data_IF_765646194177
#
_entry.id   IF_765646194177
#
_cell.length_a   1.000
_cell.length_b   1.000
_cell.length_c   1.000
_cell.angle_alpha   90.00
_cell.angle_beta   90.00
_cell.angle_gamma   90.00
#
_symmetry.space_group_name_H-M   'P 1'
#
loop_
_entity.id
_entity.type
_entity.pdbx_description
1 polymer ?
#
# COMPACT_ATOMS: atom_id res chain seq x y z
N UNK A 1 -2.37 50.25 30.77
CA UNK A 1 -3.35 50.02 30.04
C UNK A 1 -2.87 50.73 28.51
N UNK A 2 -1.71 49.71 28.06
CA UNK A 2 -1.67 49.42 26.94
C UNK A 2 -2.59 48.76 25.64
N UNK A 3 -3.05 49.99 24.62
CA UNK A 3 -4.14 49.49 23.87
C UNK A 3 -3.49 47.81 22.80
N UNK A 4 -4.60 46.85 22.32
CA UNK A 4 -3.87 46.02 21.41
C UNK A 4 -4.02 46.76 20.01
N UNK A 5 -2.95 46.16 19.69
CA UNK A 5 -2.79 46.57 18.28
C UNK A 5 -3.45 45.91 17.46
N UNK A 6 -4.50 46.45 16.37
CA UNK A 6 -4.95 45.79 15.20
C UNK A 6 -4.22 44.57 14.50
N UNK A 7 -5.03 43.58 14.74
CA UNK A 7 -4.33 42.77 13.48
C UNK A 7 -4.85 42.77 11.96
N UNK A 8 -4.10 43.65 11.38
CA UNK A 8 -4.39 44.19 10.00
C UNK A 8 -4.86 42.65 9.41
N UNK A 9 -6.29 42.23 9.50
CA UNK A 9 -6.38 41.44 7.97
C UNK A 9 -6.23 41.95 6.48
N UNK A 10 -5.10 41.25 6.29
CA UNK A 10 -5.25 41.58 4.67
C UNK A 10 -5.73 40.62 3.66
N UNK A 11 -7.48 41.26 3.79
CA UNK A 11 -8.06 40.32 2.99
C UNK A 11 -8.41 40.49 1.31
N UNK A 12 -6.72 39.75 1.12
CA UNK A 12 -7.15 39.87 -0.46
C UNK A 12 -8.56 38.73 -0.87
N UNK A 13 -9.21 38.69 -1.55
CA UNK A 13 -10.51 38.19 -1.77
C UNK A 13 -10.12 36.88 -2.58
N UNK A 14 -9.49 35.77 -2.22
CA UNK A 14 -9.87 34.82 -2.65
C UNK A 14 -11.58 34.26 -2.81
N UNK A 15 -11.70 33.69 -4.09
CA UNK A 15 -12.92 32.84 -4.16
C UNK A 15 -13.33 31.85 -3.19
N UNK A 16 -14.50 32.39 -2.54
CA UNK A 16 -14.65 31.43 -1.37
C UNK A 16 -15.17 29.67 -1.45
N UNK A 17 -15.97 29.86 -2.53
CA UNK A 17 -16.15 28.60 -3.50
C UNK A 17 -15.13 27.55 -3.53
N UNK A 18 -13.84 28.43 -4.21
CA UNK A 18 -12.40 27.81 -4.51
C UNK A 18 -11.77 27.32 -3.39
N UNK A 19 -11.99 27.97 -2.05
CA UNK A 19 -11.05 27.42 -1.11
C UNK A 19 -12.06 26.76 -0.46
N UNK A 20 -13.51 26.22 -0.11
CA UNK A 20 -13.80 25.48 0.57
C UNK A 20 -13.87 24.14 0.14
N UNK A 21 -13.53 23.93 -1.38
CA UNK A 21 -13.43 23.46 -2.65
C UNK A 21 -12.45 22.43 -2.38
N UNK A 22 -10.89 23.26 -2.29
CA UNK A 22 -9.64 22.95 -2.23
C UNK A 22 -9.35 21.90 -0.80
N UNK A 23 -10.05 22.59 0.61
CA UNK A 23 -9.46 22.70 2.03
C UNK A 23 -10.41 21.18 1.67
N UNK A 24 -11.72 20.76 1.08
CA UNK A 24 -12.41 19.53 1.34
C UNK A 24 -11.58 18.56 0.66
N UNK A 25 -11.01 18.80 -0.36
CA UNK A 25 -10.29 17.53 -1.28
C UNK A 25 -8.73 17.73 -0.52
N UNK A 26 -8.24 18.30 0.01
CA UNK A 26 -6.97 17.67 0.62
C UNK A 26 -7.66 17.28 2.06
N UNK A 27 -8.94 17.32 2.70
CA UNK A 27 -8.91 17.01 3.94
C UNK A 27 -9.76 15.41 4.12
N UNK A 28 -10.07 15.22 2.62
CA UNK A 28 -10.68 13.81 2.20
C UNK A 28 -9.03 12.94 1.81
N UNK A 29 -8.20 13.66 1.00
CA UNK A 29 -7.25 12.93 0.56
C UNK A 29 -5.76 12.92 1.09
N UNK A 30 -6.02 13.29 2.68
CA UNK A 30 -4.34 13.37 3.15
C UNK A 30 -3.98 12.11 3.61
N UNK A 31 -4.98 11.14 3.47
CA UNK A 31 -4.21 9.45 3.91
C UNK A 31 -4.03 8.96 2.56
N UNK A 32 -4.23 9.31 1.54
CA UNK A 32 -4.08 8.32 0.05
C UNK A 32 -2.86 9.03 -0.33
N UNK A 33 -2.56 10.83 -0.33
CA UNK A 33 -1.80 11.22 -0.95
C UNK A 33 -0.40 11.29 -0.10
N UNK A 34 0.63 12.06 -0.49
CA UNK A 34 2.37 11.73 -0.12
C UNK A 34 2.65 12.91 -1.43
N UNK A 35 3.36 14.02 -0.20
CA UNK A 35 3.90 15.15 -1.46
C UNK A 35 5.95 15.01 -1.40
N UNK A 36 6.10 14.49 -1.89
CA UNK A 36 8.05 14.41 -2.06
C UNK A 36 8.68 14.97 -2.66
N UNK A 37 9.20 16.25 -1.88
CA UNK A 37 9.99 17.11 -2.09
C UNK A 37 12.02 16.79 -2.93
N UNK A 38 11.72 15.80 -2.01
CA UNK A 38 13.18 15.21 -2.72
C UNK A 38 13.84 14.58 -4.10
N UNK A 39 12.75 13.95 -4.66
CA UNK A 39 12.52 13.99 -5.92
C UNK A 39 11.33 14.49 -6.80
N UNK A 40 10.62 15.70 -6.53
CA UNK A 40 9.39 16.09 -7.47
C UNK A 40 8.53 15.16 -7.48
N UNK A 41 8.24 14.56 -6.18
CA UNK A 41 6.78 13.06 -6.62
C UNK A 41 6.11 13.55 -5.77
N UNK A 42 4.54 13.22 -6.72
CA UNK A 42 3.32 12.93 -5.79
C UNK A 42 2.85 11.48 -5.87
N UNK A 43 3.11 11.20 -4.37
CA UNK A 43 2.69 9.42 -4.32
C UNK A 43 1.20 9.10 -3.67
N UNK A 44 0.41 8.34 -4.88
CA UNK A 44 -0.86 8.10 -4.08
C UNK A 44 -0.50 6.25 -3.95
N UNK A 45 -0.30 6.55 -2.45
CA UNK A 45 -0.11 5.59 -1.52
C UNK A 45 -0.86 3.96 -2.24
N UNK A 46 -0.36 3.14 -2.17
CA UNK A 46 0.71 2.72 -1.48
C UNK A 46 2.30 3.31 -2.14
N UNK A 47 1.53 3.02 -3.66
CA UNK A 47 3.11 2.66 -4.29
C UNK A 47 2.79 3.48 -6.12
N UNK A 48 1.94 4.43 -6.43
CA UNK A 48 1.60 4.91 -7.76
C UNK A 48 2.72 6.31 -7.54
N UNK A 49 3.32 6.36 -8.74
CA UNK A 49 4.34 7.89 -8.08
C UNK A 49 3.80 8.61 -9.32
N UNK A 50 3.97 10.15 -9.69
CA UNK A 50 3.65 10.57 -10.46
C UNK A 50 4.38 11.84 -10.17
N UNK A 51 5.10 12.44 -11.09
CA UNK A 51 6.01 13.22 -11.40
C UNK A 51 5.62 14.42 -11.47
N UNK A 52 5.49 15.80 -10.53
CA UNK A 52 5.18 16.70 -10.56
C UNK A 52 6.05 18.17 -11.08
N UNK A 53 5.70 19.09 -11.46
CA UNK A 53 6.38 20.25 -11.74
C UNK A 53 6.74 20.98 -10.65
N UNK A 54 7.51 22.47 -10.51
CA UNK A 54 7.72 22.74 -9.31
C UNK A 54 6.59 23.64 -8.73
N UNK A 55 5.26 24.27 -9.75
CA UNK A 55 4.75 24.71 -9.71
C UNK A 55 3.71 23.91 -8.89
N UNK A 56 3.31 23.27 -9.15
CA UNK A 56 2.52 21.79 -8.39
C UNK A 56 3.03 21.52 -7.21
N UNK A 57 4.20 21.14 -7.21
CA UNK A 57 4.76 20.88 -5.69
C UNK A 57 4.91 22.17 -4.83
N UNK A 58 4.78 23.21 -5.29
CA UNK A 58 4.87 24.17 -4.19
C UNK A 58 3.60 24.16 -3.64
N UNK A 59 2.33 24.31 -4.51
CA UNK A 59 1.38 23.97 -4.03
C UNK A 59 0.47 22.86 -3.60
N UNK A 60 1.18 21.85 -3.98
CA UNK A 60 0.89 20.85 -2.76
C UNK A 60 1.57 20.42 -1.54
N UNK A 61 2.86 20.82 -1.61
CA UNK A 61 3.63 21.03 -0.31
C UNK A 61 2.65 22.44 0.64
N UNK A 62 2.70 23.36 0.26
CA UNK A 62 1.76 23.59 1.06
C UNK A 62 0.51 23.70 1.44
N UNK A 63 -0.73 23.32 0.71
CA UNK A 63 -1.78 22.62 1.37
C UNK A 63 -2.03 21.26 2.34
N UNK A 64 -0.65 20.51 1.79
CA UNK A 64 -0.79 19.17 2.72
C UNK A 64 0.13 19.15 3.87
N UNK A 65 0.79 20.29 4.39
CA UNK A 65 1.95 20.60 5.71
C UNK A 65 0.59 20.36 6.82
N UNK A 66 1.36 19.75 8.25
CA UNK A 66 0.36 19.54 9.04
C UNK A 66 -0.12 20.41 9.56
N UNK A 67 0.67 22.06 9.43
CA UNK A 67 -0.08 23.06 10.37
C UNK A 67 -0.72 24.16 9.43
N UNK A 68 -1.83 23.62 8.51
CA UNK A 68 -2.25 24.41 7.36
C UNK A 68 -3.32 25.28 8.25
N UNK A 69 -3.56 26.77 8.21
CA UNK A 69 -4.86 27.53 8.25
C UNK A 69 -5.72 27.55 7.13
N UNK A 70 -5.59 26.62 6.31
CA UNK A 70 -6.43 26.26 5.03
C UNK A 70 -5.92 27.08 3.72
N UNK A 71 -6.96 26.48 2.66
CA UNK A 71 -6.48 27.47 1.35
C UNK A 71 -6.72 28.84 1.37
N UNK A 72 -7.47 29.36 2.22
CA UNK A 72 -7.69 30.99 2.64
C UNK A 72 -6.18 31.35 3.13
N UNK A 73 -5.61 30.79 4.36
CA UNK A 73 -4.00 31.37 4.30
C UNK A 73 -3.53 31.15 3.57
N UNK A 74 -3.19 30.06 2.89
CA UNK A 74 -2.25 29.02 2.17
C UNK A 74 -1.84 30.09 0.83
N UNK A 75 -2.64 30.40 0.17
CA UNK A 75 -2.95 30.93 -1.03
C UNK A 75 -2.32 32.21 -1.15
N UNK A 76 -2.62 33.64 -0.40
CA UNK A 76 -2.32 34.46 -0.52
C UNK A 76 -0.46 34.76 -0.37
N UNK A 77 0.01 33.68 0.74
CA UNK A 77 1.39 33.36 0.93
C UNK A 77 1.71 33.28 -0.23
N UNK A 78 1.78 31.82 -0.88
CA UNK A 78 2.05 31.68 -2.09
C UNK A 78 2.24 32.01 -3.09
N UNK A 79 1.09 33.22 -3.32
CA UNK A 79 1.17 34.11 -4.47
C UNK A 79 1.83 35.12 -4.84
N UNK A 80 2.17 35.69 -3.41
CA UNK A 80 3.18 36.80 -3.33
C UNK A 80 4.58 35.84 -3.32
N UNK A 81 4.67 34.70 -2.84
CA UNK A 81 6.35 33.97 -3.31
C UNK A 81 6.54 33.97 -4.47
N UNK A 82 5.52 33.43 -5.19
CA UNK A 82 5.51 32.96 -6.58
C UNK A 82 5.61 34.29 -7.59
N UNK A 83 5.18 35.51 -7.05
CA UNK A 83 5.11 36.65 -7.64
C UNK A 83 3.93 36.33 -8.70
N UNK A 84 2.32 35.67 -8.63
CA UNK A 84 1.93 35.54 -9.29
C UNK A 84 1.06 36.27 -8.86
N UNK A 85 -0.38 36.36 -10.03
CA UNK A 85 -1.81 36.74 -9.04
C UNK A 85 -2.47 35.73 -8.26
N UNK A 86 -3.04 36.23 -7.48
CA UNK A 86 -4.04 35.15 -6.44
C UNK A 86 -5.19 34.37 -7.20
N UNK A 87 -6.09 35.09 -8.13
CA UNK A 87 -6.64 34.99 -9.06
C UNK A 87 -6.27 33.53 -9.51
N UNK A 88 -5.26 33.47 -10.18
CA UNK A 88 -4.39 32.76 -11.20
C UNK A 88 -4.10 31.53 -10.29
N UNK A 89 -3.36 32.15 -9.51
CA UNK A 89 -3.03 30.98 -8.31
C UNK A 89 -3.92 29.69 -7.67
N UNK A 90 -4.76 31.07 -7.52
CA UNK A 90 -6.31 29.73 -7.07
C UNK A 90 -7.28 29.14 -8.36
N UNK A 91 -6.99 29.47 -9.15
CA UNK A 91 -7.52 28.98 -10.90
C UNK A 91 -6.40 27.60 -11.10
N UNK A 92 -5.47 27.75 -10.64
CA UNK A 92 -4.24 26.45 -11.40
C UNK A 92 -4.45 25.75 -10.20
N UNK A 93 -4.82 26.10 -8.92
CA UNK A 93 -4.56 25.09 -7.64
C UNK A 93 -6.17 24.65 -8.05
N UNK A 94 -6.82 24.78 -8.30
CA UNK A 94 -8.57 23.98 -8.38
C UNK A 94 -8.14 23.11 -9.70
N UNK A 95 -7.81 23.77 -10.53
CA UNK A 95 -7.87 22.55 -11.99
C UNK A 95 -6.58 21.48 -11.16
N UNK A 96 -5.74 21.90 -10.73
CA UNK A 96 -4.64 20.62 -9.99
C UNK A 96 -5.32 19.82 -9.46
N UNK A 97 -6.18 20.34 -8.20
CA UNK A 97 -6.83 18.73 -7.06
C UNK A 97 -7.80 18.16 -8.10
N UNK A 98 -8.29 19.13 -9.14
CA UNK A 98 -9.36 18.31 -10.14
C UNK A 98 -8.56 17.04 -10.54
N UNK A 99 -7.40 17.17 -11.26
CA UNK A 99 -6.71 16.43 -12.15
C UNK A 99 -6.14 15.34 -10.93
N UNK A 100 -5.79 16.01 -9.92
CA UNK A 100 -5.09 14.89 -8.94
C UNK A 100 -6.58 14.06 -8.53
N UNK A 101 -7.58 14.34 -8.21
CA UNK A 101 -8.84 13.52 -8.26
C UNK A 101 -9.50 12.42 -9.53
N UNK A 102 -9.21 12.97 -10.70
CA UNK A 102 -9.28 11.78 -11.89
C UNK A 102 -8.47 10.85 -11.51
N UNK A 103 -7.00 11.15 -11.20
CA UNK A 103 -6.09 9.91 -11.30
C UNK A 103 -6.13 9.31 -9.83
N UNK A 104 -7.05 9.80 -9.06
CA UNK A 104 -7.19 8.74 -7.51
C UNK A 104 -8.28 7.83 -7.98
N UNK A 105 -9.02 8.26 -8.92
CA UNK A 105 -10.01 7.52 -9.72
C UNK A 105 -9.76 6.69 -10.93
N UNK A 106 -8.30 6.44 -11.18
CA UNK A 106 -8.48 5.68 -12.33
C UNK A 106 -7.92 6.43 -13.97
N UNK A 107 -8.26 7.68 -13.99
CA UNK A 107 -8.64 8.36 -15.20
C UNK A 107 -7.47 9.23 -15.51
N UNK A 108 -6.77 8.53 -16.24
CA UNK A 108 -5.08 9.19 -16.80
C UNK A 108 -5.61 10.08 -18.10
N UNK A 109 -6.81 10.45 -17.81
CA UNK A 109 -6.87 11.03 -19.72
C UNK A 109 -5.97 12.39 -19.99
N UNK A 110 -4.83 12.58 -20.23
CA UNK A 110 -4.24 13.98 -20.81
C UNK A 110 -5.06 15.20 -20.51
N UNK A 111 -4.31 16.14 -20.31
CA UNK A 111 -5.82 17.45 -20.04
C UNK A 111 -4.23 18.52 -20.11
N UNK A 112 -5.05 19.97 -19.64
CA UNK A 112 -4.46 21.18 -19.97
C UNK A 112 -3.46 20.96 -18.47
N UNK A 113 -3.55 19.96 -17.28
CA UNK A 113 -2.71 20.27 -16.52
C UNK A 113 -1.55 18.91 -16.54
N UNK A 114 -2.54 17.78 -16.59
CA UNK A 114 -1.82 16.17 -16.87
C UNK A 114 -1.31 15.89 -18.26
N UNK A 115 0.20 15.92 -18.32
CA UNK A 115 0.81 15.41 -20.15
C UNK A 115 1.45 13.93 -19.57
N UNK A 116 1.27 13.34 -20.56
CA UNK A 116 2.19 11.53 -20.94
C UNK A 116 3.51 11.85 -21.20
N UNK A 117 4.45 11.52 -20.49
CA UNK A 117 5.87 11.07 -20.95
C UNK A 117 6.35 9.45 -21.05
N UNK A 118 7.33 9.94 -21.43
CA UNK A 118 8.11 8.76 -21.84
C UNK A 118 8.34 8.22 -20.30
N UNK A 119 8.26 7.09 -20.28
CA UNK A 119 8.56 6.15 -19.21
C UNK A 119 9.87 6.55 -18.52
N UNK A 120 10.39 7.08 -17.31
CA UNK A 120 11.66 7.34 -16.61
C UNK A 120 11.82 6.93 -15.32
N UNK A 121 12.42 6.02 -15.36
CA UNK A 121 12.60 5.47 -13.67
C UNK A 121 13.90 6.39 -13.13
N UNK A 122 14.31 7.41 -13.56
CA UNK A 122 15.65 7.87 -12.87
C UNK A 122 15.14 8.99 -11.66
N UNK A 123 13.17 9.30 -12.45
CA UNK A 123 13.03 10.50 -11.47
C UNK A 123 12.34 10.28 -9.74
N UNK A 124 12.45 8.58 -10.06
CA UNK A 124 12.57 8.17 -8.87
C UNK A 124 13.74 7.35 -7.76
N UNK A 125 14.09 8.56 -7.47
CA UNK A 125 14.89 8.39 -6.46
C UNK A 125 15.23 7.71 -5.02
N UNK A 126 14.03 7.42 -4.14
CA UNK A 126 13.95 6.84 -3.35
C UNK A 126 12.81 6.31 -3.14
N UNK A 127 13.03 4.64 -2.25
CA UNK A 127 11.87 4.14 -2.34
C UNK A 127 10.66 4.44 -1.68
N UNK A 128 9.38 4.13 -2.23
CA UNK A 128 7.79 4.31 -2.23
C UNK A 128 7.06 3.52 -1.03
N UNK A 129 7.70 2.53 -0.76
CA UNK A 129 7.23 1.21 0.22
C UNK A 129 8.47 0.83 0.62
N UNK A 130 8.42 0.30 2.01
CA UNK A 130 9.05 -0.40 2.90
C UNK A 130 8.27 -1.23 3.50
N UNK A 131 9.02 -2.18 3.69
CA UNK A 131 8.44 -3.60 4.92
C UNK A 131 9.56 -4.34 5.95
N UNK A 132 9.06 -4.28 6.64
CA UNK A 132 9.60 -4.83 8.23
C UNK A 132 9.10 -6.09 8.61
N UNK A 133 10.03 -7.53 8.44
CA UNK A 133 9.59 -8.36 8.35
C UNK A 133 10.06 -8.67 10.28
N UNK A 134 8.94 -8.76 10.97
CA UNK A 134 9.09 -8.39 12.35
C UNK A 134 9.81 -9.72 13.57
N UNK A 135 9.29 -10.75 12.43
CA UNK A 135 9.60 -12.23 13.36
C UNK A 135 9.98 -13.62 11.79
N UNK A 136 10.90 -14.35 12.15
CA UNK A 136 10.54 -15.14 11.52
C UNK A 136 9.50 -16.48 11.87
N UNK A 137 9.04 -16.50 13.09
CA UNK A 137 8.15 -17.38 13.76
C UNK A 137 6.76 -17.06 13.29
N UNK A 138 6.33 -18.18 12.93
CA UNK A 138 4.56 -18.56 12.14
C UNK A 138 3.64 -19.56 12.65
N UNK A 139 2.67 -18.91 12.83
CA UNK A 139 1.87 -20.31 13.18
C UNK A 139 1.37 -21.34 12.15
N UNK A 140 1.39 -21.03 10.60
CA UNK A 140 1.42 -22.02 10.05
C UNK A 140 2.88 -22.61 9.56
N UNK A 141 2.26 -23.95 8.32
CA UNK A 141 3.30 -23.95 7.69
C UNK A 141 3.68 -24.41 6.12
N UNK A 142 3.11 -23.09 5.50
CA UNK A 142 2.95 -23.59 4.39
C UNK A 142 4.35 -23.57 3.34
N UNK A 143 3.52 -24.54 2.46
CA UNK A 143 4.80 -25.50 1.25
C UNK A 143 5.25 -24.89 0.46
N UNK A 144 4.56 -23.75 0.50
CA UNK A 144 5.46 -22.50 -0.84
C UNK A 144 6.15 -21.48 0.23
N UNK A 145 6.05 -21.28 1.22
CA UNK A 145 6.58 -19.79 2.44
C UNK A 145 8.36 -19.91 1.61
N UNK A 146 8.47 -18.61 1.78
CA UNK A 146 9.86 -17.98 1.16
C UNK A 146 10.39 -17.91 2.66
N UNK A 147 9.83 -17.66 3.32
CA UNK A 147 10.13 -16.67 4.55
C UNK A 147 11.15 -18.54 5.47
N UNK A 148 10.73 -19.57 5.20
CA UNK A 148 11.06 -21.03 5.69
C UNK A 148 10.40 -21.23 7.22
N UNK A 149 8.87 -20.30 6.96
CA UNK A 149 8.79 -19.81 8.60
C UNK A 149 7.87 -21.31 8.68
N UNK A 150 8.33 -22.28 9.99
CA UNK A 150 8.39 -21.21 11.17
C UNK A 150 10.27 -21.67 11.78
N UNK A 151 10.64 -22.64 10.36
CA UNK A 151 11.90 -23.16 10.71
C UNK A 151 13.66 -22.09 11.00
N UNK A 152 12.64 -21.15 10.49
CA UNK A 152 13.85 -20.19 10.64
C UNK A 152 14.14 -18.90 12.25
N UNK A 153 12.77 -19.78 13.42
CA UNK A 153 12.78 -18.55 13.98
C UNK A 153 13.54 -18.66 15.28
N UNK A 154 14.67 -19.60 14.95
CA UNK A 154 15.70 -20.00 16.50
C UNK A 154 17.03 -19.16 15.63
N UNK A 155 17.10 -19.35 14.44
CA UNK A 155 18.47 -18.47 13.78
C UNK A 155 18.58 -17.21 13.47
N UNK A 156 17.68 -16.26 14.30
CA UNK A 156 17.59 -14.94 13.72
C UNK A 156 17.58 -13.97 14.76
N UNK A 157 18.89 -13.26 15.58
CA UNK A 157 18.22 -12.11 16.11
C UNK A 157 16.87 -11.78 15.97
N UNK A 158 16.17 -11.29 17.02
CA UNK A 158 14.82 -10.49 16.83
C UNK A 158 15.29 -8.81 17.36
N UNK A 159 14.64 -7.81 16.66
CA UNK A 159 15.14 -6.80 16.87
C UNK A 159 13.78 -6.55 17.75
N UNK A 160 14.48 -5.90 19.39
CA UNK A 160 14.09 -5.35 19.77
C UNK A 160 12.82 -4.22 19.50
N UNK A 161 11.41 -3.57 20.17
CA UNK A 161 10.65 -2.40 19.92
C UNK A 161 11.57 -0.95 19.36
N UNK A 162 12.57 -0.58 20.43
CA UNK A 162 13.60 0.26 20.44
C UNK A 162 13.66 0.15 18.94
N UNK A 163 15.11 -0.81 18.74
CA UNK A 163 15.12 -1.05 17.26
C UNK A 163 14.43 -0.92 16.00
N UNK A 164 13.24 -1.69 16.27
CA UNK A 164 12.24 -1.52 15.39
C UNK A 164 12.19 0.07 14.81
N UNK A 165 11.47 0.33 16.00
CA UNK A 165 11.37 2.27 15.92
C UNK A 165 12.24 3.34 15.13
N UNK A 166 13.71 2.56 15.79
CA UNK A 166 15.19 3.78 15.43
C UNK A 166 15.07 3.01 13.76
N UNK A 167 14.49 1.90 12.99
CA UNK A 167 14.39 1.52 11.84
C UNK A 167 13.70 2.61 11.48
N UNK A 168 12.12 2.49 11.70
CA UNK A 168 11.13 3.22 11.23
C UNK A 168 11.62 4.67 10.94
N UNK A 169 12.27 5.28 12.27
CA UNK A 169 12.67 6.79 11.87
C UNK A 169 13.69 6.53 10.45
N UNK A 170 14.61 6.06 10.68
CA UNK A 170 15.55 5.96 9.05
C UNK A 170 14.43 6.07 8.23
N UNK A 171 13.79 5.06 7.95
CA UNK A 171 13.27 4.74 6.66
C UNK A 171 12.17 6.20 6.49
N UNK A 172 11.68 6.82 7.55
CA UNK A 172 10.73 8.02 6.99
C UNK A 172 11.48 8.89 7.24
N UNK A 173 12.72 9.34 8.05
CA UNK A 173 13.33 10.33 7.70
C UNK A 173 14.54 10.75 6.71
N UNK A 174 15.16 9.56 6.70
CA UNK A 174 16.67 9.56 5.90
C UNK A 174 15.75 8.60 4.36
N UNK A 175 15.13 7.80 4.04
CA UNK A 175 15.14 7.98 2.76
C UNK A 175 13.25 7.77 2.55
N UNK A 176 12.70 8.75 2.92
CA UNK A 176 11.76 9.40 2.72
C UNK A 176 10.42 8.89 2.14
N UNK A 177 10.60 7.44 2.84
CA UNK A 177 9.32 6.20 2.17
C UNK A 177 7.97 6.75 3.28
N UNK A 178 6.86 6.66 2.66
CA UNK A 178 5.21 7.47 3.43
C UNK A 178 4.54 5.67 3.96
N UNK A 179 5.29 4.85 3.17
CA UNK A 179 4.07 3.62 3.19
C UNK A 179 5.52 2.44 4.00
N UNK A 180 4.50 2.05 4.89
CA UNK A 180 5.16 0.89 5.62
C UNK A 180 4.12 -0.23 5.77
N UNK A 181 4.75 -1.64 5.32
CA UNK A 181 4.44 -3.15 5.97
C UNK A 181 4.93 -3.31 6.81
N UNK A 182 4.10 -4.19 8.16
CA UNK A 182 4.75 -5.22 8.50
C UNK A 182 4.67 -6.59 8.57
N UNK A 183 5.60 -7.37 8.13
CA UNK A 183 5.39 -8.43 7.39
C UNK A 183 6.28 -9.06 8.49
N UNK A 184 6.20 -10.56 7.88
CA UNK A 184 7.83 -11.60 8.13
C UNK A 184 7.34 -13.32 7.81
N UNK A 185 6.99 -13.92 9.25
CA UNK A 185 6.72 -15.40 9.18
C UNK A 185 4.78 -14.85 9.30
N UNK A 186 5.06 -14.35 10.77
CA UNK A 186 3.74 -13.58 10.69
C UNK A 186 3.46 -12.45 12.18
N UNK A 187 3.71 -10.95 11.69
CA UNK A 187 3.51 -10.40 12.43
C UNK A 187 2.90 -10.13 13.31
N UNK A 188 1.48 -11.05 13.47
CA UNK A 188 0.73 -10.81 14.53
C UNK A 188 0.99 -11.57 15.76
N UNK A 189 2.34 -12.22 15.59
CA UNK A 189 2.98 -12.95 16.84
C UNK A 189 3.66 -12.20 18.04
N UNK A 190 3.83 -10.97 17.45
CA UNK A 190 4.51 -9.93 18.41
C UNK A 190 3.39 -9.60 19.23
N UNK A 191 3.88 -9.01 20.20
CA UNK A 191 2.96 -8.67 21.67
C UNK A 191 3.09 -7.03 21.02
N UNK A 192 3.98 -6.52 20.64
CA UNK A 192 4.42 -4.85 20.96
C UNK A 192 3.86 -4.18 19.26
N UNK A 193 3.21 -5.15 18.40
CA UNK A 193 2.52 -4.87 17.21
C UNK A 193 2.16 -3.50 17.23
N UNK A 194 0.61 -3.25 18.24
CA UNK A 194 -0.13 -2.08 18.10
C UNK A 194 0.64 -1.00 18.77
N UNK A 195 1.81 -1.17 19.47
CA UNK A 195 2.80 0.10 19.54
C UNK A 195 3.56 0.46 18.40
N UNK A 196 4.02 -0.32 17.32
CA UNK A 196 4.60 0.12 16.22
C UNK A 196 3.73 0.26 15.18
N UNK A 197 2.45 0.17 15.25
CA UNK A 197 1.82 0.75 14.29
C UNK A 197 1.53 1.92 14.59
N UNK A 198 1.20 2.17 15.95
CA UNK A 198 0.60 3.57 16.66
C UNK A 198 1.90 4.49 16.46
N UNK A 199 3.04 4.08 16.51
CA UNK A 199 4.33 4.87 16.20
C UNK A 199 4.64 5.08 14.50
N UNK A 200 4.45 4.38 13.84
CA UNK A 200 4.22 4.31 12.35
C UNK A 200 3.17 5.99 11.85
N UNK A 201 2.24 5.37 12.50
CA UNK A 201 1.42 6.46 12.25
C UNK A 201 1.68 7.69 12.63
N UNK A 202 2.05 8.04 13.88
CA UNK A 202 2.57 9.35 14.62
C UNK A 202 3.97 10.21 13.58
N UNK A 203 4.91 8.96 12.84
CA UNK A 203 5.77 9.15 11.78
C UNK A 203 4.83 10.10 10.75
N UNK A 204 3.66 9.24 10.60
CA UNK A 204 3.21 9.49 9.35
C UNK A 204 3.27 8.77 8.13
N UNK A 205 3.64 7.34 8.46
CA UNK A 205 3.60 6.21 7.11
C UNK A 205 2.08 6.17 7.48
N UNK A 206 1.56 5.59 6.12
CA UNK A 206 0.77 4.49 5.96
C UNK A 206 1.01 3.75 6.18
N UNK A 207 0.43 2.73 7.55
CA UNK A 207 0.56 1.31 7.88
C UNK A 207 -0.37 0.36 7.58
N UNK A 208 0.28 -0.46 6.81
CA UNK A 208 -0.44 -2.12 6.52
C UNK A 208 0.54 -2.80 6.98
N UNK A 209 -0.61 -4.16 7.22
CA UNK A 209 -0.24 -5.27 7.73
C UNK A 209 -0.25 -6.39 6.89
N UNK A 210 0.75 -7.16 6.71
CA UNK A 210 0.43 -8.53 5.74
C UNK A 210 0.72 -9.89 7.03
N UNK A 211 -0.68 -10.76 6.53
CA UNK A 211 -0.85 -11.59 7.86
C UNK A 211 -1.65 -12.71 7.18
N UNK A 212 -1.28 -13.63 8.06
CA UNK A 212 -2.16 -15.12 7.51
C UNK A 212 -3.64 -15.19 7.92
N UNK A 213 -4.04 -14.10 8.89
CA UNK A 213 -4.98 -13.62 9.15
C UNK A 213 -5.88 -14.34 10.86
N UNK A 214 -5.11 -15.36 10.87
CA UNK A 214 -5.75 -16.08 12.34
C UNK A 214 -5.68 -15.63 13.23
N UNK A 215 -5.26 -14.62 13.64
CA UNK A 215 -4.79 -14.23 15.05
C UNK A 215 -6.55 -13.07 15.24
N UNK A 216 -6.27 -12.54 13.83
CA UNK A 216 -7.39 -11.19 14.04
C UNK A 216 -9.22 -11.71 14.04
N UNK A 217 -9.21 -13.73 14.06
CA UNK A 217 -10.58 -14.48 14.18
C UNK A 217 -10.83 -13.74 15.57
N UNK A 218 -10.08 -13.10 16.99
CA UNK A 218 -9.99 -13.10 17.94
C UNK A 218 -10.22 -11.46 17.79
N UNK A 219 -11.67 -10.78 18.07
CA UNK A 219 -12.64 -9.85 17.72
C UNK A 219 -11.46 -8.81 18.54
N UNK A 220 -11.14 -8.92 19.62
CA UNK A 220 -10.72 -7.64 20.58
C UNK A 220 -9.18 -7.55 20.05
N UNK A 221 -8.35 -8.54 19.17
CA UNK A 221 -7.26 -7.89 18.64
C UNK A 221 -7.26 -7.16 17.57
N UNK A 222 -8.11 -7.51 16.83
CA UNK A 222 -8.94 -6.48 15.81
C UNK A 222 -9.13 -5.43 15.88
N UNK A 223 -9.79 -5.10 16.85
CA UNK A 223 -10.15 -3.55 17.73
C UNK A 223 -9.29 -2.95 18.00
N UNK A 224 -7.58 -4.22 18.71
CA UNK A 224 -6.66 -3.23 19.27
C UNK A 224 -5.96 -2.87 18.53
N UNK A 225 -6.19 -3.50 16.75
CA UNK A 225 -4.95 -2.70 16.09
C UNK A 225 -5.87 -1.60 15.12
N UNK A 226 -7.11 -1.01 14.91
CA UNK A 226 -7.77 0.02 14.71
C UNK A 226 -7.45 1.39 15.81
N UNK A 227 -7.48 0.95 16.87
CA UNK A 227 -6.78 1.65 18.42
C UNK A 227 -5.88 2.37 17.72
N UNK A 228 -4.78 1.22 17.25
CA UNK A 228 -3.57 1.61 16.90
C UNK A 228 -3.29 2.14 15.72
N UNK A 229 -4.60 2.51 14.65
CA UNK A 229 -4.71 3.54 14.08
C UNK A 229 -3.93 2.06 12.36
N UNK A 230 -3.97 1.60 12.38
CA UNK A 230 -3.69 0.55 11.08
C UNK A 230 -4.84 0.64 10.05
N UNK A 231 -4.31 1.40 8.91
CA UNK A 231 -4.70 1.62 7.64
C UNK A 231 -5.39 1.01 6.73
N UNK A 232 -4.42 -0.34 7.03
CA UNK A 232 -5.07 -1.72 5.63
C UNK A 232 -4.05 -2.69 5.96
N UNK A 233 -4.68 -4.21 5.20
CA UNK A 233 -4.60 -5.14 5.85
C UNK A 233 -4.74 -6.54 4.75
N UNK A 234 -3.27 -6.85 3.89
CA UNK A 234 -3.55 -7.92 3.14
C UNK A 234 -3.85 -9.32 3.79
N UNK A 235 -4.41 -9.90 3.43
CA UNK A 235 -4.97 -11.21 4.02
C UNK A 235 -4.23 -12.61 3.41
N UNK A 236 -3.25 -13.14 3.40
CA UNK A 236 -3.36 -14.73 2.53
C UNK A 236 -4.45 -15.14 2.19
N UNK A 237 -4.68 -15.83 2.00
CA UNK A 237 -5.66 -16.68 1.13
C UNK A 237 -5.71 -17.44 0.23
N UNK A 238 -5.17 -18.51 0.18
CA UNK A 238 -4.46 -19.43 -0.87
C UNK A 238 -5.86 -20.25 -1.42
N UNK A 239 -7.06 -20.35 -1.09
CA UNK A 239 -8.53 -21.12 -1.34
C UNK A 239 -10.16 -20.68 -1.47
N UNK A 240 -10.91 -20.87 -1.75
CA UNK A 240 -12.39 -20.66 -1.37
C UNK A 240 -12.69 -21.65 -0.72
N UNK A 241 -12.02 -22.77 -0.96
CA UNK A 241 -12.23 -24.08 -0.08
C UNK A 241 -11.40 -24.17 1.02
N UNK A 242 -11.98 -24.50 2.53
CA UNK A 242 -11.23 -24.85 3.64
C UNK A 242 -10.45 -25.77 3.48
N UNK A 243 -10.80 -26.81 2.59
CA UNK A 243 -9.81 -28.17 2.46
C UNK A 243 -8.23 -27.94 1.80
N UNK A 244 -8.55 -27.33 0.90
CA UNK A 244 -7.08 -26.74 -0.43
C UNK A 244 -6.69 -25.49 0.58
N UNK A 245 -7.25 -24.43 1.32
CA UNK A 245 -6.60 -23.21 1.63
C UNK A 245 -6.00 -24.18 3.11
N UNK A 246 -6.52 -24.88 4.18
CA UNK A 246 -5.48 -25.49 5.02
C UNK A 246 -4.53 -26.31 4.71
N UNK A 247 -4.68 -27.17 3.47
CA UNK A 247 -3.53 -27.78 3.06
C UNK A 247 -2.06 -27.31 2.80
N UNK A 248 -2.46 -26.50 1.88
CA UNK A 248 -1.71 -25.28 1.34
C UNK A 248 -0.61 -24.77 2.57
N UNK A 249 -1.52 -23.87 3.87
CA UNK A 249 -0.84 -23.75 4.39
C UNK A 249 -0.14 -24.15 5.93
N UNK A 250 -0.48 -25.73 5.30
CA UNK A 250 0.04 -26.54 6.54
C UNK A 250 -0.88 -26.35 7.98
N UNK A 251 -2.27 -26.22 7.80
CA UNK A 251 -2.72 -25.63 9.35
C UNK A 251 -4.56 -26.20 9.33
N UNK A 252 -4.87 -27.11 10.05
CA UNK A 252 -6.31 -27.40 10.03
C UNK A 252 -7.04 -25.94 10.49
N UNK A 253 -8.42 -25.58 9.90
CA UNK A 253 -9.13 -25.01 11.01
C UNK A 253 -8.45 -23.49 10.60
N UNK A 254 -7.23 -23.08 9.52
CA UNK A 254 -6.74 -22.06 8.89
C UNK A 254 -8.05 -21.30 8.29
N UNK A 255 -8.75 -21.76 7.32
CA UNK A 255 -9.54 -20.87 6.32
C UNK A 255 -10.67 -20.57 7.19
N UNK A 256 -11.37 -21.02 8.44
CA UNK A 256 -12.35 -20.61 9.37
C UNK A 256 -11.58 -19.34 10.38
N UNK A 257 -10.54 -19.23 10.24
CA UNK A 257 -9.90 -18.25 11.55
C UNK A 257 -9.61 -17.13 10.14
N UNK A 258 -9.10 -17.44 9.20
CA UNK A 258 -8.32 -16.41 8.66
C UNK A 258 -9.48 -15.44 7.84
N UNK A 259 -11.15 -16.07 7.38
CA UNK A 259 -11.71 -15.70 6.93
C UNK A 259 -12.50 -14.54 8.13
N UNK A 260 -12.91 -14.91 9.34
CA UNK A 260 -13.61 -14.64 10.26
C UNK A 260 -12.85 -13.29 10.44
N UNK A 261 -11.19 -13.41 10.24
CA UNK A 261 -10.69 -12.35 10.31
C UNK A 261 -10.92 -10.94 9.27
N UNK A 262 -10.75 -11.84 8.54
CA UNK A 262 -11.41 -11.02 7.20
C UNK A 262 -12.51 -10.20 7.65
N UNK A 263 -13.26 -10.48 8.07
CA UNK A 263 -14.83 -9.93 8.37
C UNK A 263 -14.75 -9.10 9.65
N UNK A 264 -13.71 -9.52 10.41
CA UNK A 264 -13.88 -8.22 11.74
C UNK A 264 -12.66 -7.28 10.69
N UNK A 265 -11.87 -7.05 10.66
CA UNK A 265 -11.05 -6.02 10.15
C UNK A 265 -11.74 -5.32 9.04
N UNK A 266 -12.86 -5.89 8.21
CA UNK A 266 -13.70 -5.10 7.53
C UNK A 266 -15.09 -4.42 8.19
N UNK A 267 -15.36 -5.40 9.18
CA UNK A 267 -16.34 -4.65 9.72
C UNK A 267 -16.33 -3.28 10.94
N UNK A 268 -15.04 -3.31 10.75
CA UNK A 268 -13.74 -2.50 11.58
C UNK A 268 -13.66 -1.39 10.85
N UNK A 269 -13.88 -1.58 9.50
CA UNK A 269 -13.55 -0.29 8.67
C UNK A 269 -12.35 -0.40 8.13
N UNK A 270 -11.35 -1.33 8.37
CA UNK A 270 -10.35 -0.98 7.59
C UNK A 270 -10.05 -1.45 6.74
N UNK A 271 -9.42 -1.46 5.58
CA UNK A 271 -9.15 -1.33 3.91
C UNK A 271 -8.63 -2.93 4.19
N UNK A 272 -9.16 -3.78 3.38
CA UNK A 272 -8.93 -5.15 3.06
C UNK A 272 -8.41 -5.95 2.28
N UNK A 273 -7.41 -5.94 1.37
CA UNK A 273 -7.33 -7.22 0.62
C UNK A 273 -7.08 -8.84 0.80
N UNK A 274 -7.26 -9.56 -0.08
CA UNK A 274 -6.59 -10.62 -0.14
C UNK A 274 -5.38 -10.54 -1.04
N UNK A 275 -4.29 -11.83 -0.59
CA UNK A 275 -3.24 -12.48 -1.41
C UNK A 275 -3.28 -14.01 -1.79
N UNK A 276 -3.05 -14.35 -2.58
CA UNK A 276 -3.03 -15.74 -3.25
C UNK A 276 -1.17 -16.41 -3.84
N UNK A 277 -0.64 -16.44 -3.30
CA UNK A 277 0.40 -17.45 -4.03
C UNK A 277 -0.37 -18.92 -4.68
N UNK A 278 -0.45 -18.52 -6.25
CA UNK A 278 -0.56 -19.53 -6.99
C UNK A 278 0.31 -20.90 -7.07
N UNK A 279 -0.25 -21.67 -6.80
CA UNK A 279 0.61 -23.05 -6.72
C UNK A 279 -0.55 -24.37 -7.73
N UNK A 280 -0.23 -25.54 -7.96
CA UNK A 280 -0.79 -26.45 -8.22
C UNK A 280 -1.58 -26.87 -7.91
N UNK A 281 -1.66 -26.75 -6.41
CA UNK A 281 -2.99 -27.48 -5.15
C UNK A 281 -3.73 -26.19 -5.46
N UNK A 282 -3.87 -24.89 -5.61
CA UNK A 282 -5.15 -24.07 -5.85
C UNK A 282 -4.97 -23.64 -7.34
N UNK A 283 -4.23 -23.83 -8.47
CA UNK A 283 -4.17 -23.18 -9.76
C UNK A 283 -6.18 -23.50 -10.63
N UNK A 284 -6.23 -25.10 -10.58
CA UNK A 284 -7.53 -25.09 -11.00
C UNK A 284 -8.84 -24.46 -10.30
N UNK A 285 -8.52 -23.78 -8.87
CA UNK A 285 -9.60 -23.35 -8.57
C UNK A 285 -9.87 -21.96 -8.37
N UNK A 286 -8.80 -21.17 -8.99
CA UNK A 286 -8.49 -19.62 -8.95
C UNK A 286 -9.80 -18.79 -9.33
N UNK A 287 -10.88 -19.26 -10.32
CA UNK A 287 -11.48 -18.35 -10.66
C UNK A 287 -12.32 -18.55 -9.49
N UNK A 288 -13.37 -19.42 -9.12
CA UNK A 288 -14.24 -19.77 -7.67
C UNK A 288 -13.65 -19.06 -6.57
N UNK A 289 -11.79 -18.91 -6.55
CA UNK A 289 -11.61 -17.71 -5.37
C UNK A 289 -11.56 -16.34 -5.83
N UNK A 290 -11.91 -15.98 -6.38
CA UNK A 290 -12.54 -14.64 -7.17
C UNK A 290 -13.85 -14.35 -6.80
N UNK A 291 -14.87 -15.50 -7.07
CA UNK A 291 -16.17 -15.64 -6.79
C UNK A 291 -16.15 -15.15 -5.56
N UNK A 292 -15.58 -16.26 -4.62
CA UNK A 292 -15.76 -16.43 -2.57
C UNK A 292 -15.31 -15.10 -2.38
N UNK A 293 -14.31 -14.60 -2.84
CA UNK A 293 -14.02 -13.24 -2.41
C UNK A 293 -14.76 -12.49 -2.74
N UNK A 294 -15.28 -11.93 -4.07
CA UNK A 294 -16.66 -10.93 -4.68
C UNK A 294 -17.77 -11.10 -3.33
N UNK A 295 -17.98 -12.26 -3.59
CA UNK A 295 -19.75 -12.78 -3.14
C UNK A 295 -19.73 -13.22 -1.50
N UNK A 296 -19.05 -13.88 -1.04
CA UNK A 296 -18.54 -14.38 0.73
C UNK A 296 -18.10 -13.35 1.48
N UNK A 297 -16.71 -12.84 1.21
CA UNK A 297 -16.43 -11.52 1.81
C UNK A 297 -16.52 -10.45 1.18
N UNK A 298 -16.71 -10.34 -0.19
CA UNK A 298 -17.56 -8.46 -0.43
C UNK A 298 -15.52 -7.88 -0.35
N UNK A 299 -15.12 -8.05 -0.71
CA UNK A 299 -13.73 -7.71 -0.86
C UNK A 299 -14.06 -7.23 -2.37
N UNK A 300 -13.32 -5.63 -2.85
CA UNK A 300 -13.34 -5.00 -4.34
C UNK A 300 -12.00 -5.57 -4.53
N UNK A 301 -10.79 -5.83 -3.54
CA UNK A 301 -9.24 -6.26 -4.15
C UNK A 301 -8.79 -7.13 -4.08
N UNK A 302 -8.01 -7.64 -4.66
CA UNK A 302 -7.26 -8.83 -4.37
C UNK A 302 -6.30 -8.96 -5.27
N UNK A 303 -5.02 -9.80 -5.06
CA UNK A 303 -3.69 -9.81 -5.83
C UNK A 303 -3.35 -11.65 -5.90
N UNK A 304 -2.64 -11.64 -6.88
CA UNK A 304 -2.10 -13.19 -7.01
C UNK A 304 -0.63 -12.90 -7.37
N UNK A 305 0.03 -14.08 -6.77
CA UNK A 305 1.57 -14.33 -7.43
C UNK A 305 1.79 -15.37 -7.26
N UNK A 306 2.79 -16.00 -8.33
CA UNK A 306 3.07 -17.57 -8.54
C UNK A 306 4.53 -17.62 -7.49
N UNK A 307 4.73 -18.91 -7.20
CA UNK A 307 5.69 -19.11 -6.06
C UNK A 307 7.24 -18.60 -6.82
N UNK A 308 7.81 -18.19 -5.43
CA UNK A 308 9.14 -18.03 -5.40
C UNK A 308 9.84 -19.15 -5.27
N UNK A 309 10.70 -19.86 -5.97
CA UNK A 309 11.68 -21.07 -5.99
C UNK A 309 12.69 -21.12 -4.75
N UNK A 310 12.42 -20.45 -3.52
CA UNK A 310 13.22 -20.46 -2.24
C UNK A 310 12.17 -20.71 -1.03
N UNK A 311 13.00 -20.85 0.45
CA UNK A 311 12.57 -21.20 1.07
C UNK A 311 12.00 -22.84 1.07
N UNK A 312 11.13 -23.16 1.86
CA UNK A 312 10.28 -24.45 1.43
C UNK A 312 10.12 -24.38 0.04
N UNK A 313 9.33 -23.86 -0.66
CA UNK A 313 9.03 -23.81 -1.83
C UNK A 313 10.41 -24.84 -3.28
N UNK A 314 11.73 -24.31 -2.72
CA UNK A 314 13.08 -24.95 -2.89
C UNK A 314 13.09 -26.21 -2.42
N UNK A 315 12.68 -26.70 -0.95
CA UNK A 315 13.01 -27.49 -0.45
C UNK A 315 12.33 -29.33 -0.65
N UNK A 316 10.70 -28.82 -0.72
CA UNK A 316 9.55 -29.62 -1.23
C UNK A 316 9.55 -30.08 -2.69
N UNK A 317 10.07 -29.23 -3.66
CA UNK A 317 10.02 -29.03 -5.13
C UNK A 317 8.55 -29.76 -6.10
N UNK A 318 7.47 -29.34 -4.98
CA UNK A 318 6.35 -29.88 -5.68
C UNK A 318 5.70 -28.72 -6.04
N UNK A 319 5.98 -27.33 -5.31
CA UNK A 319 5.09 -26.23 -5.15
C UNK A 319 5.23 -25.32 -7.11
N UNK A 320 5.54 -25.86 -7.75
CA UNK A 320 6.22 -25.62 -8.80
C UNK A 320 4.96 -25.41 -10.30
N UNK A 321 4.85 -24.31 -10.71
CA UNK A 321 3.71 -23.72 -11.72
C UNK A 321 4.27 -22.77 -12.56
N UNK A 322 4.06 -23.78 -13.98
CA UNK A 322 5.07 -23.04 -15.13
C UNK A 322 4.74 -21.47 -15.09
N UNK A 323 5.34 -20.71 -16.06
CA UNK A 323 4.95 -19.16 -16.75
C UNK A 323 3.62 -20.04 -17.68
N UNK A 324 4.17 -20.89 -18.94
CA UNK A 324 3.28 -20.85 -19.40
C UNK A 324 1.77 -21.81 -19.15
N UNK A 325 1.81 -22.80 -17.89
CA UNK A 325 0.20 -22.56 -17.01
C UNK A 325 -0.33 -21.42 -16.64
N UNK A 326 0.33 -20.53 -15.90
CA UNK A 326 -0.01 -19.17 -15.19
C UNK A 326 -0.28 -18.60 -16.54
N UNK A 327 0.28 -18.30 -18.12
CA UNK A 327 0.17 -17.06 -19.00
C UNK A 327 -1.22 -17.97 -19.31
N UNK A 328 -1.54 -19.32 -19.73
CA UNK A 328 -2.86 -19.98 -19.85
C UNK A 328 -4.64 -19.71 -19.10
N UNK A 329 -3.85 -19.95 -17.49
CA UNK A 329 -4.76 -19.68 -16.63
C UNK A 329 -5.19 -18.15 -16.25
N UNK A 330 -4.21 -16.77 -16.63
CA UNK A 330 -4.33 -15.77 -16.32
C UNK A 330 -5.65 -14.82 -17.19
N UNK A 331 -6.01 -15.11 -18.53
CA UNK A 331 -7.14 -14.84 -19.23
C UNK A 331 -8.67 -15.17 -18.36
N UNK A 332 -8.72 -16.48 -17.87
CA UNK A 332 -9.91 -16.71 -17.69
C UNK A 332 -9.54 -15.97 -15.61
N UNK A 333 -8.87 -15.96 -15.04
CA UNK A 333 -8.81 -15.03 -13.62
C UNK A 333 -9.28 -13.73 -14.12
N UNK A 334 -8.72 -13.22 -15.14
CA UNK A 334 -8.90 -11.77 -15.63
C UNK A 334 -10.67 -11.34 -15.84
N UNK A 335 -11.18 -12.64 -16.43
CA UNK A 335 -12.25 -12.44 -17.10
C UNK A 335 -13.64 -12.89 -15.85
N UNK A 336 -13.12 -13.84 -14.74
CA UNK A 336 -13.96 -13.45 -13.24
C UNK A 336 -13.40 -12.34 -12.71
N UNK A 337 -12.28 -11.85 -12.67
CA UNK A 337 -12.14 -10.37 -12.02
C UNK A 337 -13.16 -9.81 -12.55
N UNK A 338 -13.21 -9.35 -13.90
CA UNK A 338 -14.25 -7.94 -14.34
C UNK A 338 -15.71 -8.48 -14.52
N UNK A 339 -16.18 -9.86 -13.83
CA UNK A 339 -17.49 -9.97 -13.98
C UNK A 339 -18.08 -9.84 -12.52
N UNK A 340 -17.32 -9.58 -11.68
CA UNK A 340 -17.06 -9.63 -10.16
C UNK A 340 -16.77 -8.01 -9.58
N UNK A 341 -16.97 -7.74 -10.26
CA UNK A 341 -16.20 -5.92 -10.31
C UNK A 341 -15.11 -6.09 -9.08
N UNK A 342 -14.11 -7.34 -9.53
CA UNK A 342 -13.20 -7.30 -8.43
C UNK A 342 -11.69 -6.80 -9.28
N UNK A 343 -10.82 -5.77 -8.08
CA UNK A 343 -9.26 -5.40 -8.96
C UNK A 343 -8.65 -6.34 -8.45
N UNK A 344 -7.97 -7.36 -9.54
CA UNK A 344 -7.17 -8.31 -9.77
C UNK A 344 -5.80 -7.52 -9.82
N UNK A 345 -4.71 -7.67 -8.91
CA UNK A 345 -3.38 -7.38 -8.97
C UNK A 345 -2.43 -8.51 -8.96
N UNK A 346 -1.52 -8.42 -10.30
CA UNK A 346 -0.38 -9.44 -10.47
C UNK A 346 0.64 -9.05 -9.91
N UNK A 347 1.43 -9.98 -9.07
CA UNK A 347 2.83 -9.34 -9.11
C UNK A 347 4.20 -9.91 -9.76
N UNK A 348 3.78 -11.35 -9.87
CA UNK A 348 4.84 -12.25 -10.75
C UNK A 348 5.02 -11.23 -11.95
N UNK A 349 6.50 -11.44 -12.45
CA UNK A 349 6.64 -11.08 -13.71
C UNK A 349 6.26 -12.40 -14.93
N UNK A 350 6.41 -11.79 -16.02
CA UNK A 350 5.81 -12.99 -16.53
C UNK A 350 6.61 -12.56 -18.48
N UNK A 351 7.07 -13.77 -19.31
CA UNK A 351 7.38 -13.34 -20.18
C UNK A 351 6.73 -12.81 -21.26
N UNK A 352 7.05 -11.82 -22.02
CA UNK A 352 6.19 -11.16 -22.65
C UNK A 352 5.45 -11.93 -24.02
N UNK A 353 6.47 -12.68 -24.08
CA UNK A 353 6.27 -13.39 -25.53
C UNK A 353 4.96 -15.11 -25.26
N UNK A 354 4.81 -15.11 -23.82
CA UNK A 354 3.28 -16.04 -22.98
C UNK A 354 2.47 -14.85 -23.07
N UNK A 355 2.39 -14.45 -22.41
CA UNK A 355 1.62 -13.15 -21.75
C UNK A 355 2.09 -11.68 -21.50
N UNK A 356 1.52 -10.70 -22.11
CA UNK A 356 2.03 -9.20 -22.00
C UNK A 356 0.80 -8.60 -20.81
N UNK A 357 1.70 -8.69 -19.51
CA UNK A 357 0.67 -7.93 -18.38
C UNK A 357 0.20 -6.79 -18.77
N UNK A 358 1.44 -5.85 -19.45
CA UNK A 358 1.22 -4.27 -19.58
C UNK A 358 0.09 -3.92 -20.77
N UNK A 359 -0.49 -5.13 -21.61
CA UNK A 359 -1.92 -5.01 -21.85
C UNK A 359 -3.04 -4.58 -21.24
N UNK A 360 -2.96 -5.59 -20.12
CA UNK A 360 -3.97 -5.89 -19.34
C UNK A 360 -3.56 -5.20 -17.75
N UNK A 361 -3.05 -3.62 -17.88
CA UNK A 361 -2.91 -3.28 -16.38
C UNK A 361 -2.19 -4.22 -15.30
N UNK A 362 -1.86 -5.12 -15.54
CA UNK A 362 -1.29 -6.12 -14.86
C UNK A 362 0.33 -5.87 -14.60
N UNK A 363 0.52 -6.22 -13.22
CA UNK A 363 2.41 -6.24 -12.98
C UNK A 363 2.93 -4.75 -12.72
N UNK A 364 4.24 -4.96 -11.91
CA UNK A 364 5.33 -4.28 -12.12
C UNK A 364 5.77 -4.62 -13.19
N UNK A 365 6.11 -2.83 -13.53
CA UNK A 365 6.66 -2.85 -15.17
C UNK A 365 7.95 -3.08 -14.99
N UNK A 366 8.75 -3.01 -13.41
CA UNK A 366 9.83 -3.56 -12.95
C UNK A 366 9.89 -4.13 -11.91
N UNK A 367 10.97 -4.65 -11.45
CA UNK A 367 11.48 -5.36 -10.39
C UNK A 367 11.54 -4.41 -9.05
N UNK A 368 10.66 -4.26 -8.39
CA UNK A 368 10.02 -4.13 -6.89
C UNK A 368 11.37 -3.68 -6.28
N UNK A 369 12.42 -4.88 -6.26
CA UNK A 369 13.81 -4.84 -5.65
C UNK A 369 14.49 -3.43 -6.02
N UNK A 370 14.24 -2.99 -7.65
CA UNK A 370 15.07 -1.67 -8.10
C UNK A 370 13.82 -0.63 -8.39
N UNK A 371 12.57 -1.14 -8.10
CA UNK A 371 11.51 0.18 -8.65
C UNK A 371 11.34 0.62 -6.69
N UNK A 372 11.93 0.48 -6.01
CA UNK A 372 11.71 1.40 -4.52
C UNK A 372 10.97 0.78 -3.71
N UNK A 373 11.44 -0.73 -3.86
CA UNK A 373 10.92 -1.31 -2.41
C UNK A 373 12.18 -0.91 -1.18
N UNK A 374 12.08 -1.17 0.07
CA UNK A 374 13.48 -1.35 0.75
C UNK A 374 12.51 -2.20 1.93
N UNK A 375 12.84 -3.75 2.39
CA UNK A 375 12.97 -4.42 3.26
C UNK A 375 13.93 -4.58 4.13
N UNK A 376 13.70 -5.30 5.26
CA UNK A 376 14.35 -4.78 6.69
C UNK A 376 14.12 -6.15 7.22
N UNK A 377 14.60 -7.20 7.20
CA UNK A 377 14.88 -8.48 8.38
C UNK A 377 14.48 -8.51 9.53
N UNK A 378 14.31 -9.24 10.61
CA UNK A 378 13.81 -9.48 11.91
C UNK A 378 15.60 -9.04 12.53
N UNK A 379 16.15 -9.26 11.88
CA UNK A 379 17.54 -8.79 12.57
C UNK A 379 18.45 -7.67 12.23
N UNK A 380 17.06 -6.67 11.51
CA UNK A 380 17.45 -5.05 11.14
C UNK A 380 18.57 -5.10 10.04
N UNK A 381 18.63 -6.19 9.06
CA UNK A 381 19.40 -6.32 7.97
C UNK A 381 18.45 -5.61 6.80
N UNK A 382 19.62 -4.53 5.92
CA UNK A 382 18.78 -4.12 4.91
C UNK A 382 18.83 -5.63 3.34
N UNK A 383 17.33 -5.67 3.63
CA UNK A 383 17.04 -6.02 1.88
C UNK A 383 17.00 -5.57 0.70
N UNK A 384 17.57 -5.82 -0.62
CA UNK A 384 16.91 -5.36 -1.53
C UNK A 384 15.89 -6.19 -1.94
N UNK A 385 15.07 -7.08 -1.86
CA UNK A 385 13.71 -7.41 -1.70
C UNK A 385 13.47 -8.41 -0.43
N UNK A 386 11.95 -8.57 -0.22
CA UNK A 386 11.66 -9.17 0.99
C UNK A 386 12.13 -11.00 0.67
#
# INVERSE_FOLDING_TARGET
>A
MGTPGHAAEVGFPVDAVAVERIDHFVASTRQALFVRRADNLLLIRPDKTLAVNDSALAILEALYARETGGAAVVLPVLAETLGVEIGRLTSDTVALIEAVGNLLNEDYQPNDVVRMGHFDRSIVQFPTLAEIALTYGCQNRCSFCYASSPHREDDNRLMTTAEVKKVMDKIFHQAHVPSLSFTGGEATLRKDLPELITYGRELGFRVNLITNGLRLADRAFAEMLVEAVLDSAQVSLEAGQAEIHDLIVGRRGAFSQTTAGIRNLKALGIHVHTNTTLCPDNASVGEELIHFISRDLGLKTMSMNMVIRTGEAKREGRMEISYTEVADLLPGLLAAAREEGVRLVWYSPIPYCLFNPVLHDLGAKSCACVDGILSVDPSGQVLPCS
#
